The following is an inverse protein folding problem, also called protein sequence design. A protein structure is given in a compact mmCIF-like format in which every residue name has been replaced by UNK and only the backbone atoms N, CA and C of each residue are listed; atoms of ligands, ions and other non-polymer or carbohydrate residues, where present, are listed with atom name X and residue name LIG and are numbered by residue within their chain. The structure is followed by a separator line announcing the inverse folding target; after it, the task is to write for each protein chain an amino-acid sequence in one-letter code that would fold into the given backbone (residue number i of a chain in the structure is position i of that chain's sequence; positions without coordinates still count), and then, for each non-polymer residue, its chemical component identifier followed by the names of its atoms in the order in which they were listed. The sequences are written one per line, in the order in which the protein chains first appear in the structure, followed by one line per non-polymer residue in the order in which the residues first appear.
data_IF_559905961867
#
_entry.id   IF_559905961867
#
_cell.length_a   1.000
_cell.length_b   1.000
_cell.length_c   1.000
_cell.angle_alpha   90.00
_cell.angle_beta   90.00
_cell.angle_gamma   90.00
#
_symmetry.space_group_name_H-M   'P 1'
#
loop_
_entity.id
_entity.type
_entity.pdbx_description
1 polymer ?
#
# COMPACT_ATOMS: atom_id res chain seq x y z
N UNK A 1 6.37 -29.67 15.44
CA UNK A 1 7.08 -28.54 14.90
C UNK A 1 6.50 -27.23 14.24
N UNK A 2 6.19 -26.31 15.04
CA UNK A 2 5.78 -25.06 14.17
C UNK A 2 6.17 -24.47 12.86
N UNK A 3 5.40 -24.63 12.37
CA UNK A 3 5.79 -23.98 10.96
C UNK A 3 6.03 -22.40 10.87
N UNK A 4 7.34 -21.90 11.21
CA UNK A 4 7.72 -20.60 10.77
C UNK A 4 6.91 -19.98 9.94
N UNK A 5 6.42 -18.92 10.16
CA UNK A 5 5.86 -17.87 9.18
C UNK A 5 6.67 -17.23 8.91
N UNK A 6 6.79 -17.24 7.35
CA UNK A 6 7.87 -17.07 6.06
C UNK A 6 7.34 -16.25 4.87
N UNK A 7 7.69 -15.45 4.12
CA UNK A 7 7.62 -15.37 2.82
C UNK A 7 8.82 -15.17 2.36
N UNK A 8 8.89 -16.17 1.13
CA UNK A 8 10.24 -16.72 0.51
C UNK A 8 11.11 -17.27 1.15
N UNK A 9 10.67 -18.11 2.29
CA UNK A 9 11.62 -18.88 2.99
C UNK A 9 12.46 -17.95 4.33
N UNK A 10 12.32 -16.78 4.16
CA UNK A 10 12.57 -15.41 5.04
C UNK A 10 11.82 -15.27 6.19
N UNK A 11 12.29 -15.55 7.22
CA UNK A 11 11.65 -15.08 8.42
C UNK A 11 10.74 -13.82 8.85
N UNK A 12 9.87 -13.58 9.54
CA UNK A 12 10.13 -12.12 9.90
C UNK A 12 10.66 -11.35 10.83
N UNK A 13 11.35 -11.81 11.73
CA UNK A 13 12.37 -11.16 12.19
C UNK A 13 13.48 -10.23 11.34
N UNK A 14 13.87 -11.82 10.04
CA UNK A 14 14.82 -10.87 9.21
C UNK A 14 14.01 -10.33 8.09
N UNK A 15 12.63 -10.23 7.65
CA UNK A 15 12.18 -8.84 7.35
C UNK A 15 12.33 -7.86 7.78
N UNK A 16 11.98 -7.90 8.89
CA UNK A 16 11.86 -7.00 10.10
C UNK A 16 13.29 -6.40 10.70
N UNK A 17 14.83 -6.75 9.96
CA UNK A 17 15.61 -6.33 9.75
C UNK A 17 15.77 -6.05 8.26
N UNK A 18 15.42 -6.10 7.18
CA UNK A 18 15.69 -5.53 5.95
C UNK A 18 14.47 -3.78 6.36
N UNK A 19 13.72 -3.70 7.39
CA UNK A 19 12.99 -2.19 7.35
C UNK A 19 13.89 -1.35 7.72
N UNK A 20 15.30 -1.67 8.24
CA UNK A 20 16.03 -0.64 8.64
C UNK A 20 17.34 -1.27 7.55
N UNK A 21 17.70 -1.71 6.36
CA UNK A 21 18.61 -1.00 5.04
C UNK A 21 18.77 -0.19 4.82
N UNK A 22 19.87 0.31 4.84
CA UNK A 22 20.86 1.67 4.33
C UNK A 22 19.78 1.62 2.49
N UNK A 23 19.80 0.36 1.63
CA UNK A 23 19.24 0.57 0.61
C UNK A 23 17.60 0.64 0.77
N UNK A 24 17.09 1.89 0.16
CA UNK A 24 15.60 1.63 0.34
C UNK A 24 14.82 0.42 -0.70
N UNK A 25 15.47 -0.22 -1.71
CA UNK A 25 14.89 -1.32 -2.01
C UNK A 25 14.64 -2.53 -1.36
N UNK A 26 15.86 -2.32 -0.46
CA UNK A 26 15.76 -3.54 0.87
C UNK A 26 14.83 -3.29 1.67
N UNK A 27 14.28 -1.95 1.90
CA UNK A 27 13.60 -1.67 3.29
C UNK A 27 12.14 -2.00 2.55
N UNK A 28 11.71 -1.25 1.42
CA UNK A 28 10.49 -1.85 0.34
C UNK A 28 10.48 -3.18 0.46
N UNK A 29 10.79 -3.90 -0.06
CA UNK A 29 10.90 -5.35 0.03
C UNK A 29 10.59 -6.45 1.34
N UNK A 30 11.11 -5.35 2.38
CA UNK A 30 10.59 -5.94 3.92
C UNK A 30 9.44 -5.57 4.12
N UNK A 31 8.91 -4.69 3.71
CA UNK A 31 8.12 -4.03 4.14
C UNK A 31 6.76 -4.84 3.26
N UNK A 32 6.96 -4.83 2.20
CA UNK A 32 6.04 -5.90 1.18
C UNK A 32 5.73 -7.20 1.89
N UNK A 33 7.04 -7.89 1.84
CA UNK A 33 7.16 -9.52 2.75
C UNK A 33 6.31 -9.31 3.45
N UNK A 34 6.23 -8.26 4.95
CA UNK A 34 5.44 -8.24 6.25
C UNK A 34 3.88 -8.31 5.13
N UNK A 35 3.54 -7.67 4.64
CA UNK A 35 2.50 -7.33 4.14
C UNK A 35 1.77 -8.63 3.90
N UNK A 36 2.65 -8.96 2.84
CA UNK A 36 2.22 -10.32 2.70
C UNK A 36 2.10 -11.73 3.34
N UNK A 37 2.66 -11.71 4.70
CA UNK A 37 2.65 -12.42 6.14
C UNK A 37 1.15 -12.21 6.32
N UNK A 38 0.68 -10.59 6.57
CA UNK A 38 -0.27 -10.03 6.94
C UNK A 38 -0.71 -10.42 8.17
N UNK A 39 -1.85 -10.45 8.99
CA UNK A 39 -2.02 -10.77 10.35
C UNK A 39 -0.62 -11.91 11.04
N UNK A 40 -0.47 -12.59 10.61
CA UNK A 40 0.93 -13.39 11.20
C UNK A 40 2.17 -12.50 11.84
N UNK A 41 1.72 -11.17 11.10
CA UNK A 41 3.19 -10.39 10.98
C UNK A 41 3.08 -9.55 12.20
N UNK A 42 2.24 -9.23 12.85
CA UNK A 42 1.54 -8.27 13.89
C UNK A 42 3.12 -7.58 14.88
N UNK A 43 3.95 -8.59 14.91
CA UNK A 43 5.05 -8.12 16.13
C UNK A 43 5.92 -7.31 15.48
N UNK A 44 5.67 -6.69 14.09
CA UNK A 44 6.71 -6.14 13.29
C UNK A 44 5.45 -4.76 13.15
N UNK A 45 4.47 -4.59 13.51
CA UNK A 45 3.66 -3.32 13.51
C UNK A 45 4.75 -2.19 14.15
N UNK A 46 5.32 -1.95 15.44
CA UNK A 46 6.04 -1.03 15.45
C UNK A 46 7.01 -0.81 14.34
N UNK A 47 7.68 -1.44 13.63
CA UNK A 47 8.60 -1.35 12.55
C UNK A 47 8.30 -0.62 11.81
N UNK A 48 6.76 -1.62 11.34
CA UNK A 48 6.33 -0.82 9.86
C UNK A 48 5.81 0.71 10.55
N UNK A 49 5.32 0.78 11.47
CA UNK A 49 5.05 2.24 12.11
C UNK A 49 6.31 2.91 11.55
N UNK A 50 7.53 2.85 12.10
CA UNK A 50 8.92 3.48 11.95
C UNK A 50 8.87 3.92 10.22
N UNK A 51 8.70 2.81 9.44
CA UNK A 51 9.05 3.06 7.87
C UNK A 51 8.14 3.51 7.42
N UNK A 52 7.05 4.07 7.71
CA UNK A 52 5.66 5.16 6.95
C UNK A 52 6.02 6.55 6.86
N UNK A 53 7.31 6.25 7.86
CA UNK A 53 8.08 7.87 7.77
C UNK A 53 9.48 7.79 7.06
N UNK A 54 9.60 6.93 6.85
CA UNK A 54 10.94 6.98 5.50
C UNK A 54 11.14 8.37 4.72
N UNK A 55 12.49 8.23 4.30
CA UNK A 55 12.53 9.70 3.33
C UNK A 55 12.55 8.88 2.34
N UNK A 56 12.56 7.89 1.68
CA UNK A 56 11.77 7.59 0.13
C UNK A 56 10.12 7.00 0.44
N UNK A 57 9.49 7.77 -0.37
CA UNK A 57 8.16 7.82 -0.73
C UNK A 57 7.59 7.18 -0.88
N UNK A 58 8.06 5.72 -2.32
CA UNK A 58 7.60 4.34 -2.20
C UNK A 58 7.73 3.34 -1.05
N UNK A 59 8.74 3.73 -0.45
CA UNK A 59 9.31 3.26 1.33
C UNK A 59 8.02 3.32 2.26
N UNK A 60 7.47 4.58 2.43
CA UNK A 60 6.42 5.13 2.86
C UNK A 60 5.29 4.68 2.42
N UNK A 61 4.31 4.27 1.34
CA UNK A 61 3.46 3.49 0.49
C UNK A 61 3.53 1.70 0.69
N UNK A 62 4.22 1.41 0.36
CA UNK A 62 4.37 0.13 0.96
C UNK A 62 4.43 -0.37 2.48
N UNK A 63 5.14 0.58 2.78
CA UNK A 63 4.73 0.31 4.77
C UNK A 63 3.85 0.77 5.13
N UNK A 64 2.87 1.59 4.60
CA UNK A 64 1.06 1.84 4.93
C UNK A 64 0.05 1.06 4.31
N UNK A 65 0.81 0.25 3.28
CA UNK A 65 0.21 -1.07 2.71
C UNK A 65 0.21 -1.65 3.37
N UNK A 66 1.32 -3.00 3.82
CA UNK A 66 1.57 -3.71 4.68
C UNK A 66 1.27 -2.83 6.30
N UNK A 67 0.82 -2.15 6.86
CA UNK A 67 0.15 -1.90 8.22
C UNK A 67 -1.17 -2.14 8.19
N UNK A 68 -2.05 -2.07 6.96
CA UNK A 68 -3.31 -2.38 6.50
C UNK A 68 -3.67 -3.18 6.47
N UNK A 69 -2.66 -4.59 6.10
CA UNK A 69 -2.94 -6.07 5.43
C UNK A 69 -2.53 -6.26 7.16
N UNK A 70 -1.11 -6.11 8.19
CA UNK A 70 -1.31 -6.93 9.21
C UNK A 70 -2.01 -6.31 10.23
N UNK A 71 -2.64 -5.43 10.01
CA UNK A 71 -3.83 -4.64 10.93
C UNK A 71 -4.76 -3.77 10.37
N UNK A 72 -5.62 -4.06 9.97
CA UNK A 72 -6.90 -3.95 9.26
C UNK A 72 -8.00 -2.78 10.12
N UNK A 73 -7.15 -2.79 11.18
CA UNK A 73 -8.17 -1.19 12.21
C UNK A 73 -7.60 0.25 12.32
N UNK A 74 -6.20 0.24 11.46
CA UNK A 74 -5.31 1.31 11.91
C UNK A 74 -5.38 2.20 10.68
N UNK A 75 -6.28 3.75 11.01
CA UNK A 75 -6.23 4.63 10.33
C UNK A 75 -5.23 5.51 9.84
N UNK A 76 -4.04 5.03 10.29
CA UNK A 76 -3.01 5.91 9.81
C UNK A 76 -2.47 5.44 8.36
N UNK A 77 -2.49 4.08 8.24
CA UNK A 77 -2.01 3.35 6.86
C UNK A 77 -3.05 4.40 5.76
N UNK A 78 -4.06 4.68 5.49
CA UNK A 78 -4.96 5.13 4.69
C UNK A 78 -4.38 6.81 5.22
N UNK A 79 -4.38 7.37 6.15
CA UNK A 79 -3.69 8.64 6.49
C UNK A 79 -2.47 8.87 5.71
N UNK A 80 -1.39 7.76 5.95
CA UNK A 80 -0.11 8.39 4.95
C UNK A 80 -0.54 8.04 3.15
N UNK A 81 -1.50 6.84 2.66
CA UNK A 81 -1.65 6.83 1.45
C UNK A 81 -2.06 8.11 0.99
N UNK A 82 -2.89 8.53 1.35
CA UNK A 82 -3.63 9.97 1.23
C UNK A 82 -2.52 10.88 1.08
N UNK A 83 -1.40 11.07 2.12
CA UNK A 83 -0.45 12.07 1.74
C UNK A 83 0.40 11.75 0.64
N UNK A 84 0.40 10.64 0.34
CA UNK A 84 0.92 10.35 -0.85
C UNK A 84 0.96 10.33 -1.97
N UNK A 85 -0.63 10.69 -1.97
CA UNK A 85 -1.60 10.84 -3.51
C UNK A 85 -0.73 12.90 -3.64
N UNK A 86 -0.41 13.05 -2.80
CA UNK A 86 0.42 14.63 -3.33
C UNK A 86 2.11 14.58 -3.42
N UNK A 87 2.52 13.53 -3.74
CA UNK A 87 3.90 13.65 -3.82
C UNK A 87 4.73 13.78 -5.04
N UNK A 88 5.56 14.42 -5.23
CA UNK A 88 6.37 15.12 -6.36
C UNK A 88 6.75 13.85 -7.22
N UNK A 89 6.84 12.93 -6.79
CA UNK A 89 7.43 11.53 -7.93
C UNK A 89 5.76 11.26 -8.30
N UNK A 90 5.56 11.06 -9.63
CA UNK A 90 4.61 10.46 -10.55
C UNK A 90 3.82 9.09 -10.02
N UNK A 91 4.67 8.01 -9.77
CA UNK A 91 5.06 6.21 -9.68
C UNK A 91 4.92 6.34 -7.80
N UNK A 92 5.34 7.05 -7.33
CA UNK A 92 4.67 7.41 -6.04
C UNK A 92 2.78 8.28 -5.62
N UNK A 93 2.69 9.06 -6.24
CA UNK A 93 0.87 9.05 -6.82
C UNK A 93 0.42 8.16 -7.09
N UNK A 94 0.70 7.34 -8.34
CA UNK A 94 -0.08 6.20 -8.86
C UNK A 94 0.01 5.27 -7.99
N UNK A 95 0.99 4.77 -7.37
CA UNK A 95 1.23 3.32 -6.06
C UNK A 95 0.44 3.69 -5.19
N UNK A 96 0.07 4.77 -4.28
CA UNK A 96 -0.40 5.76 -3.77
C UNK A 96 -2.38 5.15 -4.16
N UNK A 97 -2.35 5.42 -4.71
CA UNK A 97 -3.87 6.12 -5.85
C UNK A 97 -4.46 3.82 -5.60
N UNK A 98 -3.41 3.05 -6.56
CA UNK A 98 -3.63 1.49 -6.43
C UNK A 98 -3.82 0.89 -5.31
N UNK A 99 -3.29 1.39 -4.02
CA UNK A 99 -3.32 0.88 -2.67
C UNK A 99 -4.38 1.23 -2.37
N UNK A 100 -4.68 2.42 -2.10
CA UNK A 100 -5.91 2.72 -1.39
C UNK A 100 -7.39 2.15 -2.45
N UNK A 101 -7.61 2.05 -3.66
CA UNK A 101 -8.37 0.97 -4.38
C UNK A 101 -8.34 0.08 -3.48
N UNK A 102 -7.24 -0.81 -3.50
CA UNK A 102 -6.86 -2.13 -3.01
C UNK A 102 -7.44 -2.51 -1.60
N UNK A 103 -7.66 -1.30 -0.76
CA UNK A 103 -8.27 -1.61 0.92
C UNK A 103 -9.57 -2.08 0.46
N UNK A 104 -10.54 -1.80 -0.75
CA UNK A 104 -11.53 -1.68 -0.54
C UNK A 104 -12.72 -0.74 0.31
N UNK A 105 -13.66 -0.83 -0.31
CA UNK A 105 -15.01 0.03 0.41
C UNK A 105 -15.07 -0.11 1.44
N UNK A 106 -14.99 -1.32 2.26
CA UNK A 106 -15.02 -1.56 3.40
C UNK A 106 -14.29 -1.62 4.26
N UNK A 107 -12.70 -1.25 4.33
CA UNK A 107 -11.73 -0.57 4.89
C UNK A 107 -12.21 0.52 5.59
N UNK A 108 -11.67 0.77 7.18
CA UNK A 108 -12.29 1.61 8.26
C UNK A 108 -11.81 2.92 7.71
N UNK A 109 -11.97 4.38 7.41
CA UNK A 109 -11.68 5.31 7.13
C UNK A 109 -10.79 5.48 5.51
N UNK A 110 -11.29 4.65 4.92
CA UNK A 110 -11.18 5.15 3.53
C UNK A 110 -11.90 5.92 2.49
N UNK A 111 -13.04 6.38 3.32
CA UNK A 111 -13.87 7.72 2.50
C UNK A 111 -13.02 9.01 2.51
N UNK A 112 -12.05 8.67 3.29
CA UNK A 112 -11.25 10.38 3.49
C UNK A 112 -10.54 10.37 2.32
N UNK A 113 -10.47 8.92 1.40
CA UNK A 113 -9.71 8.86 0.19
C UNK A 113 -10.21 9.86 -0.83
N UNK A 114 -11.83 9.30 -0.71
CA UNK A 114 -12.28 9.28 -2.40
C UNK A 114 -11.86 11.40 -3.06
N UNK A 115 -12.06 12.18 -2.00
CA UNK A 115 -11.86 13.34 -2.68
C UNK A 115 -10.52 13.03 -3.05
N UNK A 116 -9.40 13.35 -2.41
CA UNK A 116 -8.24 13.59 -2.94
C UNK A 116 -7.93 12.46 -4.10
N UNK A 117 -8.51 11.32 -4.07
CA UNK A 117 -8.16 10.59 -5.73
C UNK A 117 -8.93 10.97 -6.77
N UNK A 118 -10.04 11.76 -6.38
CA UNK A 118 -11.05 12.05 -7.34
C UNK A 118 -9.98 13.77 -8.12
N UNK A 119 -9.39 14.52 -7.52
CA UNK A 119 -8.77 15.18 -7.56
C UNK A 119 -7.42 15.11 -8.45
N UNK A 120 -7.00 13.66 -8.42
CA UNK A 120 -5.69 13.02 -9.52
C UNK A 120 -6.33 12.82 -10.67
N UNK A 121 -7.80 13.33 -10.53
CA UNK A 121 -8.13 12.99 -12.57
C UNK A 121 -7.40 14.35 -13.15
N UNK A 122 -6.99 15.43 -12.67
CA UNK A 122 -5.92 16.91 -12.80
C UNK A 122 -5.09 16.26 -13.28
N UNK A 123 -4.24 14.90 -12.89
CA UNK A 123 -3.08 15.04 -12.54
C UNK A 123 -2.34 14.98 -13.73
N UNK A 124 -1.48 15.84 -14.13
CA UNK A 124 -0.37 16.09 -15.48
C UNK A 124 0.08 14.48 -15.62
N UNK A 125 0.32 13.27 -15.07
CA UNK A 125 0.72 12.18 -15.43
C UNK A 125 -0.35 11.51 -16.09
N UNK A 126 -0.70 10.99 -17.04
CA UNK A 126 -1.25 10.00 -17.52
C UNK A 126 -1.52 8.55 -16.85
N UNK A 127 -0.45 8.02 -15.96
CA UNK A 127 -0.71 6.89 -15.15
C UNK A 127 -1.32 7.15 -13.96
N UNK A 128 -0.82 7.92 -13.24
CA UNK A 128 -1.69 8.49 -12.14
C UNK A 128 -3.17 9.00 -12.40
N UNK A 129 -3.30 9.42 -13.44
CA UNK A 129 -5.12 9.76 -13.93
C UNK A 129 -5.39 8.34 -14.01
N UNK A 130 -5.08 7.29 -14.41
CA UNK A 130 -5.61 6.14 -14.91
C UNK A 130 -5.85 4.97 -13.16
N UNK A 131 -5.02 5.16 -12.69
CA UNK A 131 -4.75 4.67 -11.32
C UNK A 131 -5.77 5.31 -9.95
N UNK A 132 -5.99 6.66 -10.17
CA UNK A 132 -7.23 7.00 -9.45
C UNK A 132 -8.16 6.87 -10.13
N UNK A 133 -8.72 6.45 -11.54
CA UNK A 133 -10.11 6.58 -11.87
C UNK A 133 -9.92 5.06 -11.78
N UNK A 134 -9.04 4.14 -11.39
CA UNK A 134 -9.88 2.23 -11.55
C UNK A 134 -9.57 1.97 -9.38
N UNK A 135 -8.60 3.09 -9.03
CA UNK A 135 -8.85 3.01 -7.18
C UNK A 135 -10.55 3.57 -7.74
N UNK A 136 -10.99 4.48 -7.96
CA UNK A 136 -12.53 5.10 -7.39
C UNK A 136 -13.52 4.21 -7.78
N UNK A 137 -13.18 3.30 -9.23
CA UNK A 137 -14.10 2.22 -9.48
C UNK A 137 -14.23 0.98 -8.51
N UNK A 138 -13.04 0.99 -8.14
CA UNK A 138 -12.80 -0.03 -6.55
C UNK A 138 -13.85 0.17 -5.52
N UNK A 139 -13.86 1.43 -5.01
CA UNK A 139 -14.11 2.13 -3.65
C UNK A 139 -15.80 2.77 -3.83
N UNK A 140 -15.86 3.10 -4.89
CA UNK A 140 -17.32 3.35 -5.39
C UNK A 140 -18.53 2.25 -5.95
N UNK A 141 -18.10 1.08 -6.24
CA UNK A 141 -18.78 -0.26 -6.42
C UNK A 141 -18.49 -0.48 -5.28
N UNK A 142 -20.40 -1.15 -4.92
CA UNK A 142 -19.42 -2.26 -3.69
C UNK A 142 -19.16 -3.46 -4.07
N UNK A 143 -18.13 -3.85 -4.41
CA UNK A 143 -17.72 -5.18 -3.98
C UNK A 143 -17.33 -6.18 -5.34
N UNK A 144 -16.76 -5.58 -6.44
CA UNK A 144 -16.14 -6.38 -7.50
C UNK A 144 -14.71 -5.73 -8.02
N UNK A 145 -13.90 -6.60 -8.31
CA UNK A 145 -12.76 -5.91 -9.40
C UNK A 145 -13.50 -5.40 -10.89
N UNK A 146 -13.03 -4.65 -11.26
CA UNK A 146 -13.48 -4.64 -12.81
C UNK A 146 -13.21 -5.66 -13.61
N UNK A 147 -14.34 -6.44 -14.58
CA UNK A 147 -14.04 -7.45 -15.40
C UNK A 147 -13.28 -7.28 -16.73
N UNK A 148 -12.89 -5.71 -17.00
CA UNK A 148 -12.13 -5.14 -18.38
C UNK A 148 -10.37 -5.72 -18.77
N UNK A 149 -9.69 -6.21 -17.20
CA UNK A 149 -8.34 -6.55 -17.37
C UNK A 149 -7.92 -7.96 -18.42
N UNK A 150 -9.05 -8.46 -19.15
CA UNK A 150 -8.83 -9.66 -20.01
C UNK A 150 -8.15 -8.95 -21.03
N UNK A 151 -8.97 -7.76 -21.76
CA UNK A 151 -8.69 -6.94 -22.70
C UNK A 151 -7.73 -6.85 -23.31
N UNK A 152 -6.53 -6.39 -22.66
CA UNK A 152 -5.19 -5.77 -22.47
C UNK A 152 -3.94 -6.51 -23.03
N UNK A 153 -4.55 -8.36 -22.95
CA UNK A 153 -3.45 -8.82 -23.22
C UNK A 153 -3.58 -9.70 -24.68
N UNK A 154 -4.41 -9.11 -25.70
CA UNK A 154 -4.00 -8.94 -27.49
C UNK A 154 -3.55 -7.55 -28.36
#
# INVERSE_FOLDING_TARGET
MSAQVAYLGTSIADWVKELSSSDPLRRRLGAYALGEIGPAAAEAMSDLGAAVRDPVGFVRVWAAAALARVAPSGGEAVTVLIAELGNEVDFVRSLAAWHLGRLGPAFPGIEQALLPIRQLGADKDPSVRVEAALALGMLEEKGAPPPELKSLCT
#
